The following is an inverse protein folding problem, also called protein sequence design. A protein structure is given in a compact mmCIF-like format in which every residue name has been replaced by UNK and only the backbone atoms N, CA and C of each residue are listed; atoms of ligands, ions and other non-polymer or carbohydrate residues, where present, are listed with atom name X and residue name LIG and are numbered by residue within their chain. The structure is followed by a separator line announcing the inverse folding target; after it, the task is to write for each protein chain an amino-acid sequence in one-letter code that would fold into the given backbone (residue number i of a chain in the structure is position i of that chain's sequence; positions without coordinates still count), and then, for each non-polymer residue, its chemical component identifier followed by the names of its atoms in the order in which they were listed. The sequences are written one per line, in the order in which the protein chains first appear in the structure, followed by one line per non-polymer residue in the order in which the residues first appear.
data_IF_615618864986
#
_entry.id   IF_615618864986
#
_cell.length_a   1.000
_cell.length_b   1.000
_cell.length_c   1.000
_cell.angle_alpha   90.00
_cell.angle_beta   90.00
_cell.angle_gamma   90.00
#
_symmetry.space_group_name_H-M   'P 1'
#
loop_
_entity.id
_entity.type
_entity.pdbx_description
1 polymer ?
#
# COMPACT_ATOMS: atom_id res chain seq x y z
N UNK A 1 5.06 19.69 -5.61
CA UNK A 1 5.74 19.02 -6.22
C UNK A 1 5.55 17.59 -7.22
N UNK A 2 5.08 17.95 -8.75
CA UNK A 2 5.42 16.36 -9.26
C UNK A 2 6.50 15.79 -9.01
N UNK A 3 6.74 14.52 -8.30
CA UNK A 3 7.81 13.73 -8.18
C UNK A 3 8.16 12.85 -9.40
N UNK A 4 9.15 13.82 -10.06
CA UNK A 4 9.77 12.84 -11.57
C UNK A 4 10.35 11.80 -11.05
N UNK A 5 9.62 10.65 -12.05
CA UNK A 5 10.20 9.37 -11.31
C UNK A 5 11.34 8.87 -12.35
N UNK A 6 12.68 8.70 -11.89
CA UNK A 6 13.45 8.26 -12.56
C UNK A 6 14.04 6.95 -12.52
N UNK A 7 14.57 6.59 -13.61
CA UNK A 7 14.98 5.39 -14.15
C UNK A 7 16.27 5.07 -14.80
N UNK A 8 16.67 3.74 -14.43
CA UNK A 8 17.67 2.84 -15.74
C UNK A 8 17.16 1.66 -16.63
N UNK A 9 17.42 1.44 -17.53
CA UNK A 9 16.76 0.89 -18.18
C UNK A 9 18.69 -0.12 -19.24
N UNK A 10 18.37 -1.66 -18.89
CA UNK A 10 19.81 -2.03 -19.29
C UNK A 10 19.15 -3.24 -20.09
N UNK A 11 19.23 -3.18 -21.81
CA UNK A 11 18.34 -4.37 -22.53
C UNK A 11 19.62 -5.80 -22.23
N UNK A 12 19.54 -6.68 -22.60
CA UNK A 12 20.31 -7.96 -22.62
C UNK A 12 19.35 -8.81 -23.38
N UNK A 13 21.42 -9.16 -24.08
CA UNK A 13 20.99 -10.04 -25.28
C UNK A 13 20.01 -10.98 -25.35
N UNK A 14 19.65 -11.95 -24.28
CA UNK A 14 18.68 -13.03 -23.65
C UNK A 14 17.49 -12.49 -24.07
N UNK A 15 17.38 -11.29 -24.32
CA UNK A 15 15.72 -10.60 -24.15
C UNK A 15 15.46 -9.99 -22.88
N UNK A 16 15.60 -10.47 -21.83
CA UNK A 16 15.17 -9.93 -20.66
C UNK A 16 16.07 -9.02 -20.21
N UNK A 17 15.51 -7.67 -20.49
CA UNK A 17 16.03 -6.51 -20.06
C UNK A 17 15.47 -6.09 -18.87
N UNK A 18 16.31 -5.23 -17.93
CA UNK A 18 16.54 -5.01 -16.41
C UNK A 18 16.15 -3.51 -16.67
N UNK A 19 15.22 -3.38 -15.83
CA UNK A 19 14.28 -1.84 -15.86
C UNK A 19 14.57 -1.57 -13.92
N UNK A 20 15.18 -0.34 -14.10
CA UNK A 20 15.20 0.11 -12.15
C UNK A 20 14.40 1.43 -12.23
N UNK A 21 14.07 1.58 -11.77
CA UNK A 21 12.97 2.86 -11.41
C UNK A 21 12.98 3.51 -9.64
N UNK A 22 12.93 4.50 -9.69
CA UNK A 22 12.59 4.94 -8.25
C UNK A 22 12.00 6.23 -8.14
N UNK A 23 11.46 6.74 -7.10
CA UNK A 23 10.47 7.96 -6.65
C UNK A 23 10.42 8.21 -5.44
N UNK A 24 9.52 9.06 -5.06
CA UNK A 24 9.56 9.37 -3.52
C UNK A 24 7.74 9.33 -3.68
N UNK A 25 6.85 8.71 -2.57
CA UNK A 25 5.93 8.63 -2.05
C UNK A 25 5.98 8.13 -0.62
N UNK A 26 4.52 7.68 -0.23
CA UNK A 26 4.00 7.67 1.17
C UNK A 26 5.84 7.86 1.76
N UNK A 27 6.17 9.25 2.15
CA UNK A 27 7.05 9.92 3.19
C UNK A 27 8.33 8.99 3.01
N UNK A 28 8.61 7.72 1.67
CA UNK A 28 9.83 7.14 1.45
C UNK A 28 10.28 6.63 -0.14
N UNK A 29 11.10 6.44 -0.22
CA UNK A 29 11.59 6.42 -1.74
C UNK A 29 11.23 4.84 -1.54
N UNK A 30 10.60 4.46 -3.19
CA UNK A 30 10.29 3.56 -3.61
C UNK A 30 11.34 2.84 -4.55
N UNK A 31 11.72 1.81 -4.48
CA UNK A 31 12.84 1.27 -5.42
C UNK A 31 11.87 -0.20 -5.88
N UNK A 32 12.10 0.27 -7.51
CA UNK A 32 11.40 -0.64 -8.39
C UNK A 32 12.17 -2.02 -9.14
N UNK A 33 12.44 -2.63 -9.55
CA UNK A 33 13.18 -3.81 -10.05
C UNK A 33 12.50 -4.40 -11.17
N UNK A 34 12.14 -4.63 -12.64
CA UNK A 34 11.71 -5.00 -13.05
C UNK A 34 12.38 -6.01 -14.27
N UNK A 35 12.39 -6.97 -14.32
CA UNK A 35 12.87 -8.40 -14.94
C UNK A 35 11.68 -8.59 -16.35
N UNK A 36 12.08 -8.27 -17.45
CA UNK A 36 10.88 -8.24 -18.36
C UNK A 36 11.38 -8.47 -20.01
N UNK A 37 10.98 -8.88 -20.82
CA UNK A 37 10.98 -8.98 -22.27
C UNK A 37 10.44 -7.46 -22.84
N UNK A 38 9.88 -7.01 -22.30
CA UNK A 38 9.25 -5.81 -22.42
C UNK A 38 9.93 -4.54 -22.88
N UNK A 39 10.04 -3.60 -23.88
CA UNK A 39 10.48 -2.29 -24.18
C UNK A 39 10.74 -1.97 -23.20
N UNK A 40 11.42 -0.59 -22.73
CA UNK A 40 11.47 0.38 -22.06
C UNK A 40 10.26 1.11 -22.11
N UNK A 41 9.82 1.72 -22.90
CA UNK A 41 8.75 2.84 -22.83
C UNK A 41 7.46 1.83 -22.03
N UNK A 42 7.43 0.32 -22.17
CA UNK A 42 6.05 -0.07 -21.48
C UNK A 42 6.92 -0.21 -20.50
N UNK A 43 7.31 -0.70 -19.94
CA UNK A 43 8.19 -0.79 -18.21
C UNK A 43 7.84 0.47 -18.03
N UNK A 44 8.14 1.59 -18.58
CA UNK A 44 7.99 2.69 -18.07
C UNK A 44 6.23 3.26 -18.02
N UNK A 45 5.35 2.97 -18.63
CA UNK A 45 3.78 3.15 -18.41
C UNK A 45 3.39 2.09 -17.14
N UNK A 46 3.71 0.83 -16.89
CA UNK A 46 3.48 0.27 -15.98
C UNK A 46 4.19 0.87 -14.37
N UNK A 47 5.56 1.31 -14.41
CA UNK A 47 5.93 2.66 -13.22
C UNK A 47 5.04 3.96 -12.82
N UNK A 48 4.78 4.32 -14.00
CA UNK A 48 3.82 5.37 -14.02
C UNK A 48 2.42 4.92 -13.19
N UNK A 49 2.29 3.58 -13.73
CA UNK A 49 0.25 2.78 -13.22
C UNK A 49 0.63 3.31 -11.89
N UNK A 50 2.00 2.10 -11.40
CA UNK A 50 2.17 2.22 -9.56
C UNK A 50 2.31 3.67 -9.26
N UNK A 51 3.32 4.37 -9.47
CA UNK A 51 3.09 6.12 -8.81
C UNK A 51 1.57 6.47 -9.04
N UNK A 52 1.17 6.21 -9.95
CA UNK A 52 -0.56 7.02 -9.93
C UNK A 52 -1.02 6.29 -8.71
N UNK A 53 -1.39 5.03 -8.53
CA UNK A 53 -1.88 3.94 -7.85
C UNK A 53 -1.59 4.36 -6.30
N UNK A 54 -0.33 4.55 -6.47
CA UNK A 54 0.22 4.99 -4.55
C UNK A 54 0.11 6.52 -4.34
N UNK A 55 0.38 7.39 -5.21
CA UNK A 55 0.02 8.93 -5.02
C UNK A 55 -1.58 8.54 -4.73
N UNK A 56 -2.73 7.95 -5.30
CA UNK A 56 -4.14 7.73 -5.27
C UNK A 56 -4.31 7.44 -3.60
N UNK A 57 -3.82 6.29 -3.27
CA UNK A 57 -3.97 5.85 -1.50
C UNK A 57 -3.17 6.92 -0.88
N UNK A 58 -2.24 7.30 -1.24
CA UNK A 58 -1.65 8.71 -0.13
C UNK A 58 -2.58 9.86 0.55
N UNK A 59 -3.66 10.00 -1.16
CA UNK A 59 -3.97 11.35 -0.77
C UNK A 59 -5.56 10.54 -0.09
N UNK A 60 -5.62 9.65 -0.31
CA UNK A 60 -6.57 8.83 0.54
C UNK A 60 -6.64 8.73 1.73
N UNK A 61 -5.82 8.02 2.07
CA UNK A 61 -5.78 7.26 3.09
C UNK A 61 -4.70 7.91 4.09
N UNK A 62 -4.16 9.29 3.40
CA UNK A 62 -3.10 10.13 4.77
C UNK A 62 -3.76 10.90 6.17
N UNK A 63 -2.96 10.07 7.41
CA UNK A 63 -4.19 10.26 8.24
C UNK A 63 -3.44 11.90 9.22
N UNK A 64 -2.12 12.38 8.29
CA UNK A 64 -1.80 13.90 8.21
C UNK A 64 -2.35 15.21 7.28
N UNK A 65 -2.96 14.40 6.39
CA UNK A 65 -4.13 15.36 5.52
C UNK A 65 -4.74 15.56 5.80
N UNK A 66 -5.20 17.32 6.23
CA UNK A 66 -6.61 17.61 6.77
C UNK A 66 -7.31 17.38 5.60
N UNK A 67 -7.19 17.17 4.47
CA UNK A 67 -7.66 17.09 3.38
C UNK A 67 -8.23 15.68 2.69
N UNK A 68 -7.74 14.60 3.29
CA UNK A 68 -7.90 13.53 2.93
C UNK A 68 -8.77 12.73 2.90
N UNK A 69 -9.22 11.90 2.89
CA UNK A 69 -10.83 10.95 3.22
C UNK A 69 -10.47 10.31 4.45
N UNK A 70 -9.78 10.09 4.90
CA UNK A 70 -9.43 9.28 6.39
C UNK A 70 -9.29 10.50 7.35
N UNK A 71 -8.93 11.48 6.83
CA UNK A 71 -8.97 12.73 8.07
C UNK A 71 -10.06 13.16 7.89
N UNK A 72 -11.23 12.91 7.01
CA UNK A 72 -11.85 13.73 7.57
C UNK A 72 -13.31 12.89 7.83
N UNK A 73 -13.10 11.61 8.00
CA UNK A 73 -13.78 10.26 8.40
C UNK A 73 -13.40 10.91 10.42
N UNK A 74 -12.35 10.69 10.35
CA UNK A 74 -12.39 10.76 11.74
C UNK A 74 -12.44 12.34 12.57
N UNK A 75 -12.72 13.69 11.86
CA UNK A 75 -12.96 14.79 12.59
C UNK A 75 -14.75 14.08 12.30
N UNK A 76 -15.18 13.72 11.14
CA UNK A 76 -16.99 13.80 11.13
C UNK A 76 -18.02 12.79 11.95
N UNK A 77 -16.74 11.40 12.12
CA UNK A 77 -18.00 9.99 12.55
C UNK A 77 -18.35 9.82 13.73
N UNK A 78 -17.89 11.00 14.65
CA UNK A 78 -18.63 10.86 15.98
C UNK A 78 -19.58 11.75 16.12
N UNK A 79 -19.68 12.36 14.92
CA UNK A 79 -21.06 13.49 14.94
C UNK A 79 -22.30 12.81 14.23
N UNK A 80 -21.81 12.81 12.93
CA UNK A 80 -22.94 11.70 11.98
C UNK A 80 -22.07 10.31 10.94
N UNK A 81 -23.10 9.62 10.40
CA UNK A 81 -22.04 8.46 10.06
C UNK A 81 -21.27 8.90 8.58
N UNK A 82 -20.20 8.84 7.98
CA UNK A 82 -19.58 9.22 6.34
C UNK A 82 -19.37 8.25 5.57
N UNK A 83 -19.84 8.66 4.39
CA UNK A 83 -19.84 7.34 3.23
C UNK A 83 -18.78 8.12 2.95
N UNK A 84 -18.27 6.19 2.39
CA UNK A 84 -16.69 6.29 2.22
C UNK A 84 -16.84 5.58 0.57
N UNK A 85 -15.48 6.08 -0.32
CA UNK A 85 -15.05 5.29 -1.34
C UNK A 85 -15.03 3.96 -0.69
N UNK A 86 -15.37 3.30 -1.94
CA UNK A 86 -15.56 2.12 -1.64
C UNK A 86 -14.05 1.30 -1.41
N UNK A 87 -12.59 1.94 -2.05
CA UNK A 87 -11.38 1.44 -1.92
C UNK A 87 -11.49 1.62 0.01
N UNK A 88 -11.75 2.91 0.59
CA UNK A 88 -10.98 3.03 2.02
C UNK A 88 -12.08 2.41 2.94
N UNK A 89 -13.56 1.91 2.47
CA UNK A 89 -14.52 1.10 3.56
C UNK A 89 -13.46 -0.13 3.40
N UNK A 90 -13.03 -0.59 2.39
CA UNK A 90 -12.34 -1.86 2.30
C UNK A 90 -11.18 -2.17 3.04
N UNK A 91 -10.28 -0.95 3.01
CA UNK A 91 -9.40 -1.00 3.99
C UNK A 91 -9.45 -1.19 5.67
N UNK A 92 -10.55 0.18 5.62
CA UNK A 92 -11.10 -0.28 7.19
C UNK A 92 -11.60 -1.86 7.67
N UNK A 93 -12.84 -2.07 6.89
CA UNK A 93 -13.12 -3.27 7.11
C UNK A 93 -12.55 -4.69 7.39
N UNK A 94 -11.53 -4.77 6.29
CA UNK A 94 -10.24 -5.63 6.41
C UNK A 94 -9.31 -5.61 7.65
N UNK A 95 -9.10 -4.37 7.78
CA UNK A 95 -8.30 -3.83 8.98
C UNK A 95 -9.13 -4.30 10.16
N UNK A 96 -10.05 -4.37 10.53
CA UNK A 96 -11.19 -4.49 11.75
C UNK A 96 -10.87 -6.14 11.40
N UNK A 97 -11.22 -7.01 10.44
CA UNK A 97 -11.09 -8.86 10.68
C UNK A 97 -9.58 -8.68 10.93
N UNK A 98 -8.06 -7.92 10.56
CA UNK A 98 -6.77 -8.57 11.24
C UNK A 98 -7.16 -7.66 12.76
N UNK A 99 -7.45 -7.62 13.53
CA UNK A 99 -7.72 -6.54 14.56
C UNK A 99 -8.12 -7.80 15.26
N UNK A 100 -10.07 -8.86 14.76
CA UNK A 100 -10.14 -9.94 15.42
C UNK A 100 -9.30 -11.38 15.76
N UNK A 101 -8.18 -11.29 14.33
CA UNK A 101 -7.37 -12.38 13.98
C UNK A 101 -6.33 -12.64 14.53
N UNK A 102 -5.87 -10.93 15.10
CA UNK A 102 -4.77 -11.25 15.59
C UNK A 102 -5.18 -10.57 17.07
N UNK A 103 -6.28 -11.16 17.61
CA UNK A 103 -6.67 -10.81 19.24
C UNK A 103 -6.32 -9.55 19.63
N UNK A 104 -6.34 -8.42 18.87
CA UNK A 104 -6.28 -7.01 19.08
C UNK A 104 -4.84 -6.12 18.97
N UNK A 105 -3.96 -7.41 18.69
CA UNK A 105 -2.29 -7.13 18.68
C UNK A 105 -2.33 -6.01 17.36
N UNK A 106 -3.04 -6.34 16.55
CA UNK A 106 -3.21 -5.01 15.19
C UNK A 106 -4.38 -4.38 15.62
N UNK A 107 -4.13 -2.51 15.48
CA UNK A 107 -5.68 -2.09 15.71
C UNK A 107 -5.28 -0.85 15.21
N UNK A 108 -5.73 -0.21 14.10
CA UNK A 108 -5.87 1.07 13.67
C UNK A 108 -6.44 2.22 14.32
N UNK A 109 -6.98 1.89 15.93
CA UNK A 109 -7.46 2.76 16.34
C UNK A 109 -6.69 3.35 17.41
N UNK A 110 -5.32 3.02 17.94
CA UNK A 110 -4.06 2.76 18.97
C UNK A 110 -4.51 4.78 18.83
N UNK A 111 -4.28 5.53 18.16
CA UNK A 111 -4.14 7.01 17.83
C UNK A 111 -5.13 7.67 18.36
N UNK A 112 -6.47 7.23 19.05
CA UNK A 112 -7.04 7.70 19.38
C UNK A 112 -7.35 8.48 21.14
N UNK A 113 -8.04 9.19 21.67
CA UNK A 113 -7.91 9.94 22.46
C UNK A 113 -8.67 9.05 24.12
N UNK A 114 -7.76 8.66 24.80
CA UNK A 114 -8.22 7.74 25.72
C UNK A 114 -8.31 5.99 25.30
N UNK A 115 -7.08 5.91 24.30
CA UNK A 115 -7.52 4.45 23.89
C UNK A 115 -7.12 3.55 24.70
N UNK A 116 -8.21 2.50 24.77
CA UNK A 116 -8.25 0.99 25.19
C UNK A 116 -8.54 0.07 23.90
N UNK A 117 -8.18 -1.05 24.23
CA UNK A 117 -8.22 -2.36 23.84
C UNK A 117 -9.47 -2.50 23.62
N UNK A 118 -10.67 -1.82 23.68
CA UNK A 118 -12.04 -2.03 23.37
C UNK A 118 -12.40 -0.84 22.33
N UNK A 119 -11.37 0.03 21.91
CA UNK A 119 -12.01 1.51 21.41
C UNK A 119 -12.33 1.31 19.92
N UNK A 120 -11.59 0.01 19.49
CA UNK A 120 -11.87 -0.60 18.28
C UNK A 120 -13.43 -0.75 18.32
N UNK A 121 -14.07 -1.04 19.25
CA UNK A 121 -15.45 -1.68 18.64
C UNK A 121 -16.31 0.07 19.01
N UNK A 122 -15.76 0.52 18.66
CA UNK A 122 -16.90 2.34 18.81
C UNK A 122 -16.40 2.49 17.45
N UNK A 123 -16.12 1.60 16.11
CA UNK A 123 -15.97 1.92 14.69
C UNK A 123 -17.10 0.54 14.48
N UNK A 124 -18.36 1.79 13.98
CA UNK A 124 -19.72 0.93 12.99
C UNK A 124 -19.09 0.84 11.60
N UNK A 125 -19.26 0.17 10.95
CA UNK A 125 -19.70 0.22 9.59
C UNK A 125 -20.66 -0.44 9.20
N UNK A 126 -21.47 -0.10 8.30
CA UNK A 126 -22.45 0.27 7.50
C UNK A 126 -22.45 -0.56 5.59
N UNK A 127 -22.23 -1.81 5.49
CA UNK A 127 -21.98 -2.19 4.28
C UNK A 127 -23.05 -1.76 3.22
N UNK A 128 -24.18 -1.08 3.53
CA UNK A 128 -25.43 -1.35 2.40
C UNK A 128 -25.57 0.33 2.02
N UNK A 129 -24.57 1.46 2.07
CA UNK A 129 -24.45 2.59 2.28
C UNK A 129 -22.94 3.45 2.15
N UNK A 130 -21.70 2.04 2.80
CA UNK A 130 -20.54 2.04 2.72
C UNK A 130 -20.39 3.43 3.58
N UNK A 131 -21.11 3.56 4.95
CA UNK A 131 -20.69 4.46 5.97
C UNK A 131 -20.00 4.08 7.14
N UNK A 132 -19.13 4.30 7.84
CA UNK A 132 -18.50 4.68 8.97
C UNK A 132 -19.16 5.88 10.07
N UNK A 133 -19.19 5.00 11.16
CA UNK A 133 -19.90 5.84 11.87
C UNK A 133 -18.90 5.64 13.57
N UNK A 134 -18.74 6.76 14.27
CA UNK A 134 -18.05 6.08 15.69
C UNK A 134 -19.01 6.70 17.19
N UNK A 135 -19.19 5.80 17.87
CA UNK A 135 -19.93 5.68 19.23
C UNK A 135 -19.55 6.98 19.78
N UNK A 136 -18.26 7.43 20.02
CA UNK A 136 -18.05 7.85 20.99
C UNK A 136 -16.95 8.84 20.30
N UNK A 137 -16.71 10.52 20.81
CA UNK A 137 -16.39 11.23 20.44
C UNK A 137 -14.49 10.61 20.49
N UNK A 138 -13.62 11.53 20.00
CA UNK A 138 -12.02 10.77 19.88
C UNK A 138 -11.29 9.73 19.80
N UNK A 139 -12.63 9.13 18.97
CA UNK A 139 -12.25 7.75 18.28
C UNK A 139 -11.67 8.28 16.61
N UNK A 140 -10.06 8.25 16.87
CA UNK A 140 -9.46 7.96 15.00
C UNK A 140 -9.02 6.96 14.95
N UNK A 141 -9.05 6.79 13.43
CA UNK A 141 -8.35 5.42 12.63
C UNK A 141 -6.84 6.14 12.06
N UNK A 142 -5.81 5.30 12.30
CA UNK A 142 -4.74 5.69 11.67
C UNK A 142 -4.26 4.34 11.09
N UNK A 143 -4.31 3.94 9.60
CA UNK A 143 -3.55 3.09 8.13
C UNK A 143 -2.22 2.89 8.41
N UNK A 144 -1.34 3.73 8.79
CA UNK A 144 0.23 3.96 8.63
C UNK A 144 0.56 2.87 8.37
N UNK A 145 0.24 1.99 9.61
CA UNK A 145 0.87 0.58 10.20
C UNK A 145 0.51 -0.57 8.83
N UNK A 146 -0.83 -0.82 8.20
CA UNK A 146 -1.44 -1.26 7.10
C UNK A 146 -1.24 -0.93 5.85
N UNK A 147 -1.20 0.32 5.20
CA UNK A 147 -1.09 1.32 4.03
C UNK A 147 -0.13 0.80 3.24
N UNK A 148 1.02 0.43 3.75
CA UNK A 148 2.28 -0.09 2.81
C UNK A 148 2.27 -1.56 2.28
N UNK A 149 1.98 -1.99 3.07
CA UNK A 149 1.23 -3.83 2.46
C UNK A 149 0.12 -3.79 1.54
N UNK A 150 -0.71 -2.88 1.99
CA UNK A 150 -1.66 -2.72 1.05
C UNK A 150 -1.33 -2.23 -0.18
N UNK A 151 -0.64 -1.21 0.01
CA UNK A 151 -0.10 -0.93 -1.92
C UNK A 151 0.99 -1.26 -2.15
N UNK A 152 1.69 -2.20 -1.72
CA UNK A 152 2.30 -3.93 -2.17
C UNK A 152 1.38 -4.95 -3.15
N UNK A 153 0.13 -4.98 -2.51
CA UNK A 153 -0.69 -5.77 -3.10
C UNK A 153 -1.20 -5.18 -4.46
N UNK A 154 -1.50 -3.89 -4.40
CA UNK A 154 -2.13 -3.09 -5.16
C UNK A 154 -0.86 -3.01 -6.58
N UNK A 155 0.37 -2.82 -5.93
CA UNK A 155 1.41 -3.28 -7.32
C UNK A 155 1.39 -4.19 -7.89
N UNK A 156 1.39 -5.54 -6.66
CA UNK A 156 1.45 -7.18 -7.45
C UNK A 156 0.18 -6.81 -8.42
N UNK A 157 -0.94 -6.14 -8.23
CA UNK A 157 -2.22 -6.53 -9.45
C UNK A 157 -2.00 -5.89 -10.99
N UNK A 158 -1.34 -4.15 -10.37
CA UNK A 158 -0.70 -4.14 -11.47
C UNK A 158 0.65 -4.37 -12.52
N UNK A 159 1.64 -5.67 -11.69
CA UNK A 159 2.18 -6.11 -12.26
C UNK A 159 1.86 -7.65 -13.50
N UNK A 160 0.85 -7.90 -12.18
CA UNK A 160 0.02 -8.93 -13.14
C UNK A 160 -0.63 -8.68 -14.30
N UNK A 161 -1.52 -7.93 -14.23
CA UNK A 161 -2.12 -7.18 -15.62
C UNK A 161 -1.05 -6.77 -16.68
N UNK A 162 0.46 -6.70 -16.16
CA UNK A 162 1.18 -6.10 -16.92
C UNK A 162 2.08 -7.56 -18.03
N UNK A 163 1.83 -8.62 -17.42
CA UNK A 163 2.68 -9.95 -17.45
C UNK A 163 3.88 -9.69 -16.76
N UNK A 164 4.41 -9.27 -16.06
CA UNK A 164 5.52 -8.98 -15.50
C UNK A 164 5.68 -10.03 -14.49
N UNK A 165 6.55 -11.19 -14.21
CA UNK A 165 6.53 -12.18 -13.54
C UNK A 165 7.56 -12.31 -12.84
N UNK A 166 8.88 -11.17 -12.90
CA UNK A 166 10.01 -11.34 -12.32
C UNK A 166 10.42 -9.78 -11.74
N UNK A 167 10.19 -9.20 -10.55
CA UNK A 167 10.22 -7.69 -10.27
C UNK A 167 10.68 -7.73 -8.33
N UNK A 168 11.00 -6.77 -8.19
CA UNK A 168 11.22 -6.53 -6.68
C UNK A 168 11.02 -4.91 -6.60
N UNK A 169 10.06 -5.11 -5.40
CA UNK A 169 9.75 -3.51 -5.29
C UNK A 169 10.15 -3.79 -3.52
N UNK A 170 10.46 -2.13 -3.07
CA UNK A 170 11.06 -2.04 -2.37
C UNK A 170 10.55 -0.25 -2.05
N UNK A 171 9.57 -0.90 -0.36
CA UNK A 171 9.06 0.57 -0.27
C UNK A 171 9.84 1.05 1.51
N UNK A 172 11.15 1.62 1.32
CA UNK A 172 11.51 2.20 2.91
C UNK A 172 12.24 1.26 3.03
N UNK A 173 12.76 -0.26 3.07
CA UNK A 173 13.50 -1.19 3.53
C UNK A 173 12.09 -1.41 4.81
N UNK A 174 11.22 -1.36 4.51
CA UNK A 174 10.49 -1.68 5.80
C UNK A 174 8.97 -2.83 5.15
N UNK A 175 9.04 -2.28 3.84
CA UNK A 175 8.07 -3.28 2.60
C UNK A 175 8.34 -3.73 1.59
N UNK A 176 8.67 -5.41 1.30
CA UNK A 176 9.04 -5.40 -0.02
C UNK A 176 8.22 -6.86 -0.54
N UNK A 177 8.12 -6.33 -2.00
CA UNK A 177 7.32 -7.14 -2.49
C UNK A 177 8.48 -7.79 -3.42
N UNK A 178 8.78 -9.31 -3.98
CA UNK A 178 9.05 -10.02 -4.39
C UNK A 178 8.59 -11.08 -5.48
N UNK A 179 8.70 -10.87 -6.81
CA UNK A 179 7.82 -11.55 -7.67
C UNK A 179 8.66 -12.51 -8.69
N UNK A 180 8.89 -14.07 -9.18
CA UNK A 180 9.72 -14.92 -9.41
C UNK A 180 10.85 -14.89 -9.30
N UNK A 181 12.07 -14.66 -10.11
CA UNK A 181 13.35 -14.55 -9.72
C UNK A 181 13.90 -13.38 -10.32
N UNK A 182 15.18 -13.21 -9.24
CA UNK A 182 16.40 -12.40 -9.92
C UNK A 182 16.96 -13.25 -11.20
N UNK A 183 17.49 -12.65 -12.17
CA UNK A 183 18.15 -13.16 -13.53
C UNK A 183 19.33 -13.94 -13.56
N UNK A 184 19.58 -13.63 -12.48
CA UNK A 184 21.12 -14.62 -11.87
C UNK A 184 20.91 -15.35 -10.72
N UNK A 185 19.18 -15.99 -10.08
CA UNK A 185 19.37 -16.46 -9.32
C UNK A 185 18.11 -16.95 -8.96
N UNK A 186 17.73 -18.08 -8.26
CA UNK A 186 16.26 -18.67 -8.14
C UNK A 186 15.55 -17.69 -6.76
N UNK A 187 15.59 -16.50 -7.12
CA UNK A 187 14.36 -15.98 -5.78
C UNK A 187 15.17 -14.46 -5.53
N UNK A 188 14.87 -13.83 -5.03
CA UNK A 188 15.03 -12.06 -4.49
C UNK A 188 16.03 -12.25 -3.34
N UNK A 189 17.47 -12.03 -3.32
CA UNK A 189 18.09 -12.15 -1.67
C UNK A 189 17.91 -10.69 -1.10
N UNK A 190 17.21 -10.73 0.09
CA UNK A 190 17.52 -9.22 0.78
C UNK A 190 17.93 -9.76 2.13
N UNK A 191 18.97 -9.49 2.19
CA UNK A 191 20.49 -9.64 3.30
C UNK A 191 20.49 -11.08 3.05
N UNK A 192 19.89 -12.04 4.27
CA UNK A 192 20.11 -13.12 4.32
C UNK A 192 18.99 -14.38 3.64
N UNK A 193 17.58 -13.56 3.59
CA UNK A 193 16.63 -14.02 3.62
C UNK A 193 16.50 -13.87 1.76
N UNK A 194 16.16 -15.10 1.19
CA UNK A 194 15.53 -15.56 -0.08
C UNK A 194 13.60 -15.58 -0.45
N UNK A 195 13.41 -14.21 -1.24
CA UNK A 195 12.42 -14.23 -1.15
C UNK A 195 11.68 -15.17 -3.01
N UNK A 196 10.26 -15.94 -2.94
CA UNK A 196 9.62 -16.34 -4.43
C UNK A 196 8.53 -15.85 -4.13
N UNK A 197 8.03 -14.81 -4.88
CA UNK A 197 6.51 -14.16 -4.80
C UNK A 197 5.61 -14.40 -3.25
N UNK A 198 6.97 -13.28 -2.66
CA UNK A 198 6.06 -13.05 -1.33
C UNK A 198 6.83 -11.83 -1.08
N UNK A 199 5.94 -10.89 0.04
CA UNK A 199 5.96 -10.11 1.00
C UNK A 199 6.57 -10.00 2.02
N UNK A 200 7.87 -8.94 2.66
CA UNK A 200 8.23 -8.92 3.67
C UNK A 200 7.89 -7.73 4.39
N UNK A 201 6.79 -7.58 5.25
CA UNK A 201 6.39 -6.28 5.74
C UNK A 201 7.44 -6.41 7.54
#
# INVERSE_FOLDING_TARGET
MQTTIQHLYKPSNDGNSLFYAWFLSMHTRVDIILCSRKPEGELLLVVNRIYDALCRLEKMANFYDPASELSILNRTASVSPVVLSEELYSMIDLCLEYNGRTLGCFDITVHSENYNQNTVHSVHLSAGDRSVAFSQPGVTINLSGFLKGYALETIRGILNEALIENALINMGNSSILALGNHPVGSGWKINDILLHNECLT
#
